data_IF_614834772519
#
_entry.id   IF_614834772519
#
_cell.length_a   1.000
_cell.length_b   1.000
_cell.length_c   1.000
_cell.angle_alpha   90.00
_cell.angle_beta   90.00
_cell.angle_gamma   90.00
#
_symmetry.space_group_name_H-M   'P 1'
#
loop_
_entity.id
_entity.type
_entity.pdbx_description
1 polymer ?
#
# COMPACT_ATOMS: atom_id res chain seq x y z
N UNK A 1 11.43 -39.98 5.38
CA UNK A 1 10.34 -39.68 5.24
C UNK A 1 9.78 -38.39 5.93
N UNK A 2 10.44 -37.74 5.37
CA UNK A 2 9.59 -36.31 6.04
C UNK A 2 8.40 -36.14 6.41
N UNK A 3 7.77 -36.51 7.54
CA UNK A 3 6.15 -36.01 7.67
C UNK A 3 5.43 -35.03 6.80
N UNK A 4 4.71 -34.68 5.98
CA UNK A 4 4.07 -33.99 5.55
C UNK A 4 3.19 -33.39 6.90
N UNK A 5 3.86 -32.00 7.08
CA UNK A 5 2.96 -30.88 8.12
C UNK A 5 1.70 -30.68 6.71
N UNK A 6 0.21 -31.10 7.13
CA UNK A 6 -1.00 -30.63 6.83
C UNK A 6 -1.00 -29.39 7.13
N UNK A 7 -1.06 -28.35 6.54
CA UNK A 7 -1.41 -26.59 7.05
C UNK A 7 -3.05 -27.25 7.33
N UNK A 8 -3.78 -27.31 8.40
CA UNK A 8 -5.46 -26.99 8.47
C UNK A 8 -5.34 -25.18 8.13
N UNK A 9 -5.47 -24.75 7.37
CA UNK A 9 -6.74 -23.61 7.23
C UNK A 9 -7.79 -23.52 6.51
N UNK A 10 -8.96 -24.21 7.34
CA UNK A 10 -10.38 -23.36 7.24
C UNK A 10 -10.18 -21.62 7.39
N UNK A 11 -9.76 -20.72 6.44
CA UNK A 11 -9.55 -19.56 6.63
C UNK A 11 -10.93 -19.28 5.78
N UNK A 12 -11.52 -18.64 7.11
CA UNK A 12 -13.37 -18.22 6.47
C UNK A 12 -12.72 -16.82 5.88
N UNK A 13 -13.07 -16.46 4.80
CA UNK A 13 -12.91 -15.10 4.43
C UNK A 13 -14.00 -14.27 5.36
N UNK A 14 -13.01 -12.71 5.91
CA UNK A 14 -13.77 -11.63 6.57
C UNK A 14 -14.76 -11.34 5.54
N UNK A 15 -16.23 -11.04 6.84
CA UNK A 15 -17.16 -10.47 6.09
C UNK A 15 -17.54 -9.73 5.17
N UNK A 16 -16.58 -8.75 5.75
CA UNK A 16 -17.15 -7.33 4.91
C UNK A 16 -16.38 -7.66 3.36
N UNK A 17 -15.38 -9.01 3.11
CA UNK A 17 -14.67 -9.42 1.90
C UNK A 17 -15.45 -10.10 1.42
N UNK A 18 -16.27 -10.82 1.83
CA UNK A 18 -17.79 -11.46 1.26
C UNK A 18 -18.63 -10.69 0.89
N UNK A 19 -19.04 -9.90 1.44
CA UNK A 19 -20.28 -8.49 0.94
C UNK A 19 -19.69 -7.88 -0.31
N UNK A 20 -18.44 -7.21 -0.10
CA UNK A 20 -17.85 -6.81 -1.34
C UNK A 20 -17.41 -7.41 -2.80
N UNK A 21 -16.92 -8.86 -2.30
CA UNK A 21 -16.86 -9.58 -3.39
C UNK A 21 -18.06 -10.32 -3.80
N UNK A 22 -19.09 -10.85 -3.38
CA UNK A 22 -20.77 -11.14 -3.93
C UNK A 22 -21.06 -9.71 -4.44
N UNK A 23 -20.86 -8.66 -4.38
CA UNK A 23 -21.31 -7.25 -4.91
C UNK A 23 -20.38 -7.58 -6.19
N UNK A 24 -19.04 -7.25 -6.10
CA UNK A 24 -18.25 -7.43 -7.83
C UNK A 24 -19.17 -8.63 -8.74
N UNK A 25 -19.04 -9.78 -8.02
CA UNK A 25 -19.43 -10.86 -8.79
C UNK A 25 -21.10 -10.98 -9.55
N UNK A 26 -22.01 -10.23 -8.76
CA UNK A 26 -23.29 -10.53 -8.85
C UNK A 26 -23.74 -9.13 -9.12
N UNK A 27 -23.47 -8.12 -9.22
CA UNK A 27 -23.97 -6.43 -9.45
C UNK A 27 -23.31 -5.55 -10.56
N UNK A 28 -21.97 -5.42 -10.25
CA UNK A 28 -21.09 -5.06 -11.07
C UNK A 28 -20.89 -5.80 -12.80
N UNK A 29 -21.51 -4.78 -13.61
CA UNK A 29 -21.27 -5.15 -14.57
C UNK A 29 -19.46 -5.20 -15.33
N UNK A 30 -18.94 -6.25 -15.64
CA UNK A 30 -18.04 -6.68 -16.61
C UNK A 30 -16.97 -4.84 -17.13
N UNK A 31 -16.17 -4.70 -16.84
CA UNK A 31 -14.87 -3.35 -16.74
C UNK A 31 -15.82 -2.19 -16.32
N UNK A 32 -16.62 -2.77 -14.90
CA UNK A 32 -16.90 -1.68 -14.12
C UNK A 32 -16.17 -1.31 -12.66
N UNK A 33 -16.11 0.01 -12.86
CA UNK A 33 -15.28 0.24 -11.43
C UNK A 33 -16.17 1.24 -10.67
N UNK A 34 -15.61 1.31 -9.05
CA UNK A 34 -15.45 2.28 -8.00
C UNK A 34 -14.87 3.30 -8.37
N UNK A 35 -15.70 4.40 -8.61
CA UNK A 35 -15.11 5.81 -9.01
C UNK A 35 -15.46 6.59 -7.53
N UNK A 36 -14.00 7.65 -7.57
CA UNK A 36 -14.32 8.28 -6.32
C UNK A 36 -12.54 9.35 -6.41
N UNK A 37 -12.68 10.59 -5.84
CA UNK A 37 -11.98 12.08 -6.03
C UNK A 37 -10.69 11.89 -4.99
N UNK A 38 -9.73 12.37 -5.60
CA UNK A 38 -8.11 11.92 -5.03
C UNK A 38 -8.27 13.89 -4.79
N UNK A 39 -8.18 14.22 -3.55
CA UNK A 39 -7.57 15.86 -3.00
C UNK A 39 -6.50 15.88 -3.48
N UNK A 40 -6.05 17.45 -4.05
CA UNK A 40 -4.64 17.77 -4.69
C UNK A 40 -3.47 17.57 -3.72
N UNK A 41 -3.98 17.88 -2.18
CA UNK A 41 -3.01 17.68 -0.51
C UNK A 41 -2.43 16.07 -1.02
N UNK A 42 -3.05 15.25 -1.62
CA UNK A 42 -2.72 13.83 -1.35
C UNK A 42 -1.22 13.24 -2.21
N UNK A 43 -1.74 14.05 -3.70
CA UNK A 43 -0.76 13.75 -4.50
C UNK A 43 -0.11 15.03 -5.24
N UNK A 44 -0.41 16.43 -4.76
CA UNK A 44 -0.17 17.65 -5.41
C UNK A 44 -1.25 18.03 -6.34
N UNK A 45 -1.99 17.30 -7.11
CA UNK A 45 -2.87 17.24 -7.94
C UNK A 45 -4.31 16.71 -7.63
N UNK A 46 -5.77 17.08 -7.46
CA UNK A 46 -6.72 16.84 -7.77
C UNK A 46 -7.45 16.03 -8.66
N UNK A 47 -7.63 15.06 -8.82
CA UNK A 47 -8.33 14.18 -9.88
C UNK A 47 -9.26 12.85 -9.34
N UNK A 48 -10.18 12.42 -10.29
CA UNK A 48 -10.56 11.10 -9.98
C UNK A 48 -9.45 9.89 -10.08
N UNK A 49 -10.04 8.90 -9.80
CA UNK A 49 -9.50 7.30 -9.71
C UNK A 49 -10.30 6.39 -9.36
N UNK A 50 -10.21 5.27 -9.97
CA UNK A 50 -11.47 3.92 -9.88
C UNK A 50 -10.47 2.73 -9.76
N UNK A 51 -11.37 1.87 -8.86
CA UNK A 51 -10.76 0.76 -8.38
C UNK A 51 -11.72 -0.16 -9.50
N UNK A 52 -11.01 -1.03 -10.08
CA UNK A 52 -11.90 -1.88 -10.86
C UNK A 52 -12.67 -3.00 -11.02
N UNK A 53 -13.74 -3.50 -11.08
CA UNK A 53 -14.58 -4.93 -10.75
C UNK A 53 -13.36 -6.41 -10.70
N UNK A 54 -12.57 -6.14 -11.58
CA UNK A 54 -11.35 -7.62 -11.46
C UNK A 54 -10.33 -7.00 -10.29
N UNK A 55 -10.28 -5.95 -9.93
CA UNK A 55 -8.83 -5.64 -8.76
C UNK A 55 -9.74 -6.06 -7.57
N UNK A 56 -10.91 -5.99 -7.40
CA UNK A 56 -11.83 -6.14 -6.16
C UNK A 56 -11.90 -7.53 -5.80
N UNK A 57 -12.12 -8.04 -7.26
CA UNK A 57 -12.24 -9.92 -6.90
C UNK A 57 -10.63 -10.12 -6.53
N UNK A 58 -9.64 -10.12 -7.23
CA UNK A 58 -7.99 -9.77 -7.41
C UNK A 58 -7.81 -9.41 -5.56
N UNK A 59 -8.25 -8.13 -5.07
CA UNK A 59 -7.73 -8.17 -3.36
C UNK A 59 -8.57 -9.44 -2.66
N UNK A 60 -9.92 -9.85 -3.24
CA UNK A 60 -10.49 -10.56 -1.99
C UNK A 60 -10.10 -12.17 -2.36
N UNK A 61 -9.01 -12.46 -3.41
CA UNK A 61 -9.43 -13.58 -3.52
C UNK A 61 -7.11 -13.64 -3.30
N UNK A 62 -6.76 -12.66 -2.40
CA UNK A 62 -5.08 -12.68 -2.89
C UNK A 62 -4.60 -12.29 -3.68
N UNK A 63 -5.01 -12.25 -4.50
CA UNK A 63 -4.20 -12.38 -6.25
C UNK A 63 -3.22 -10.47 -6.06
N UNK A 64 -2.51 -10.33 -6.71
CA UNK A 64 -1.55 -9.62 -6.86
C UNK A 64 -2.45 -7.85 -6.74
N UNK A 65 -2.27 -7.23 -5.67
CA UNK A 65 -2.21 -6.04 -5.67
C UNK A 65 -2.18 -4.97 -7.07
N UNK A 66 -2.87 -4.42 -7.69
CA UNK A 66 -2.96 -3.45 -8.75
C UNK A 66 -2.80 -1.79 -8.42
N UNK A 67 -2.23 -1.16 -8.99
CA UNK A 67 -1.74 0.16 -8.86
C UNK A 67 -3.05 0.96 -8.10
N UNK A 68 -4.36 1.19 -9.02
CA UNK A 68 -5.40 1.51 -8.46
C UNK A 68 -5.52 0.99 -7.14
N UNK A 69 -5.58 -0.03 -6.91
CA UNK A 69 -5.98 -0.69 -5.47
C UNK A 69 -5.17 0.10 -4.36
N UNK A 70 -4.02 0.17 -4.66
CA UNK A 70 -2.93 0.63 -3.89
C UNK A 70 -3.08 2.34 -3.58
N UNK A 71 -3.56 2.96 -4.55
CA UNK A 71 -3.86 4.82 -4.71
C UNK A 71 -4.97 4.34 -3.82
N UNK A 72 -6.05 3.85 -4.47
CA UNK A 72 -7.66 3.52 -3.28
C UNK A 72 -6.97 3.47 -1.60
N UNK A 73 -6.31 2.62 -1.20
CA UNK A 73 -5.44 2.65 0.00
C UNK A 73 -4.70 3.47 0.68
N UNK A 74 -4.20 3.99 -0.08
CA UNK A 74 -3.09 5.47 0.25
C UNK A 74 -4.57 6.92 0.25
N UNK A 75 -5.79 6.32 -0.45
CA UNK A 75 -6.63 7.66 -0.31
C UNK A 75 -7.42 7.16 1.43
N UNK A 76 -7.62 5.73 1.43
CA UNK A 76 -8.11 5.45 2.63
C UNK A 76 -7.63 5.85 4.24
N UNK A 77 -5.86 6.14 4.15
CA UNK A 77 -4.75 6.33 5.13
C UNK A 77 -5.07 7.77 5.34
N UNK A 78 -5.23 8.03 4.58
CA UNK A 78 -5.26 9.87 4.15
C UNK A 78 -6.48 10.44 4.70
N UNK A 79 -7.56 9.33 4.36
CA UNK A 79 -8.75 9.93 5.03
C UNK A 79 -9.23 9.32 6.48
N UNK A 80 -8.46 8.37 7.10
CA UNK A 80 -8.84 7.70 8.30
C UNK A 80 -7.77 8.60 9.04
N UNK A 81 -7.21 9.26 8.94
CA UNK A 81 -5.71 10.19 10.14
C UNK A 81 -6.93 11.57 10.22
N UNK A 82 -7.43 11.57 11.79
CA UNK A 82 -8.01 12.20 12.34
C UNK A 82 -7.10 13.63 12.74
N UNK A 83 -8.20 14.87 12.40
CA UNK A 83 -7.28 16.25 12.69
C UNK A 83 -6.97 16.78 11.37
N UNK A 84 -6.28 17.90 11.32
CA UNK A 84 -5.74 19.07 10.11
C UNK A 84 -4.86 18.16 9.34
N UNK A 85 -5.27 18.03 8.11
CA UNK A 85 -4.47 17.51 7.06
C UNK A 85 -3.30 18.35 7.03
N UNK A 86 -2.97 19.47 7.67
CA UNK A 86 -2.08 20.05 7.60
C UNK A 86 -0.78 19.93 8.48
N UNK A 87 -1.17 18.96 9.45
CA UNK A 87 -0.60 18.25 10.43
C UNK A 87 -0.12 16.83 10.40
N UNK A 88 -0.23 16.17 8.78
CA UNK A 88 0.09 15.34 8.69
C UNK A 88 1.37 15.31 8.47
N UNK A 89 1.85 14.06 9.27
CA UNK A 89 3.88 13.35 9.41
C UNK A 89 4.28 12.96 8.25
N UNK A 90 3.11 12.46 7.25
CA UNK A 90 3.70 12.03 6.14
C UNK A 90 2.95 12.77 4.70
N UNK A 91 3.50 11.99 3.42
CA UNK A 91 3.44 12.77 2.44
C UNK A 91 3.25 11.26 1.68
N UNK A 92 2.41 11.30 0.97
CA UNK A 92 2.60 10.42 -0.23
C UNK A 92 2.79 10.68 -2.07
N UNK A 93 3.56 9.63 -2.20
CA UNK A 93 4.14 9.78 -3.74
C UNK A 93 2.71 8.77 -4.43
N UNK A 94 2.27 9.64 -5.78
CA UNK A 94 1.80 8.67 -6.22
C UNK A 94 2.87 7.63 -7.43
N UNK A 95 2.24 6.34 -6.74
CA UNK A 95 3.29 4.93 -7.65
C UNK A 95 3.05 4.93 -9.19
N UNK A 96 1.95 5.49 -9.71
CA UNK A 96 2.16 5.74 -11.44
C UNK A 96 2.81 6.57 -11.94
N UNK A 97 3.61 7.36 -11.45
CA UNK A 97 4.77 8.81 -11.61
C UNK A 97 6.11 8.12 -11.33
N UNK A 98 6.51 6.81 -10.42
CA UNK A 98 7.62 6.41 -9.77
C UNK A 98 8.04 5.03 -10.12
N UNK A 99 6.98 4.45 -10.93
CA UNK A 99 7.36 2.90 -10.82
C UNK A 99 7.66 2.52 -12.69
N UNK A 100 8.13 1.32 -13.24
CA UNK A 100 8.84 1.32 -13.82
C UNK A 100 8.00 1.97 -15.72
N UNK A 101 6.84 1.43 -15.52
CA UNK A 101 6.52 2.11 -16.47
C UNK A 101 6.47 4.14 -17.14
N UNK A 102 7.98 4.11 -16.45
CA UNK A 102 8.31 5.85 -16.67
C UNK A 102 9.66 5.71 -16.93
N UNK A 103 10.43 6.94 -17.48
CA UNK A 103 11.83 6.81 -17.95
C UNK A 103 12.18 7.02 -16.41
N UNK A 104 13.33 6.62 -16.24
CA UNK A 104 14.59 7.10 -15.13
C UNK A 104 14.27 8.18 -14.41
N UNK A 105 14.51 9.46 -15.58
CA UNK A 105 14.42 10.92 -14.89
C UNK A 105 13.45 11.11 -14.68
N UNK A 106 11.85 10.80 -15.22
CA UNK A 106 10.70 11.20 -14.95
C UNK A 106 10.58 10.55 -13.14
N UNK A 107 10.86 9.59 -13.39
CA UNK A 107 10.81 8.83 -11.75
C UNK A 107 11.47 9.93 -10.73
N UNK A 108 12.87 9.63 -10.63
CA UNK A 108 13.51 11.00 -10.35
C UNK A 108 12.96 12.16 -9.98
N UNK A 109 12.46 12.53 -10.94
CA UNK A 109 12.33 13.88 -11.33
C UNK A 109 10.85 14.15 -9.94
N UNK A 110 9.87 13.31 -10.51
CA UNK A 110 8.84 12.92 -9.44
C UNK A 110 8.88 12.81 -8.78
N UNK A 111 9.30 12.21 -7.42
CA UNK A 111 10.16 12.24 -6.49
C UNK A 111 10.65 13.10 -5.98
N UNK A 112 11.58 13.50 -6.47
CA UNK A 112 12.16 15.15 -5.73
C UNK A 112 11.47 15.74 -5.79
N UNK A 113 10.36 16.18 -6.71
CA UNK A 113 9.36 17.21 -6.62
C UNK A 113 8.74 17.05 -5.49
N UNK A 114 8.33 15.86 -4.83
CA UNK A 114 7.32 16.17 -4.04
C UNK A 114 8.17 15.89 -2.96
N UNK A 115 10.05 15.70 -2.13
CA UNK A 115 10.62 15.80 -1.30
C UNK A 115 10.89 17.47 -1.34
N UNK A 116 10.54 17.92 -2.35
CA UNK A 116 10.70 19.76 -2.39
C UNK A 116 9.62 20.01 -1.58
N UNK A 117 8.35 20.00 -1.63
CA UNK A 117 7.08 20.60 -1.47
C UNK A 117 7.13 20.12 0.28
N UNK A 118 7.53 18.65 0.55
CA UNK A 118 7.44 18.00 1.66
C UNK A 118 8.05 18.84 3.19
N UNK A 119 7.21 19.14 4.46
CA UNK A 119 7.92 19.59 5.42
C UNK A 119 9.25 18.97 5.96
N UNK A 120 9.89 19.51 7.11
CA UNK A 120 11.07 18.46 7.87
C UNK A 120 10.20 17.31 8.98
N UNK A 121 8.99 17.50 8.89
CA UNK A 121 8.55 16.97 9.90
C UNK A 121 7.45 15.55 9.57
N UNK A 122 7.85 15.40 8.00
CA UNK A 122 6.79 14.99 7.15
C UNK A 122 7.82 13.66 6.54
N UNK A 123 7.15 11.95 6.91
CA UNK A 123 7.50 11.42 5.96
C UNK A 123 7.10 11.33 4.95
N UNK A 124 8.11 11.14 3.83
CA UNK A 124 7.42 11.04 2.27
C UNK A 124 7.11 9.00 1.89
N UNK A 125 6.36 8.77 1.86
CA UNK A 125 6.12 7.10 1.54
C UNK A 125 5.85 7.45 -0.09
N UNK A 126 6.40 6.37 -0.57
CA UNK A 126 6.52 6.56 -1.92
C UNK A 126 6.62 4.57 -2.06
N UNK A 127 5.56 4.64 -2.29
CA UNK A 127 4.96 2.86 -2.82
C UNK A 127 5.72 2.93 -4.86
N UNK A 128 6.14 1.79 -4.90
CA UNK A 128 7.00 1.97 -6.15
C UNK A 128 7.09 0.60 -6.62
N UNK A 129 6.78 0.42 -8.28
CA UNK A 129 6.93 -0.77 -8.75
C UNK A 129 8.03 -0.87 -9.67
N UNK A 130 9.12 -1.29 -9.38
CA UNK A 130 10.64 -1.62 -10.35
C UNK A 130 10.45 -2.70 -11.24
N UNK A 131 9.28 -3.44 -11.38
CA UNK A 131 9.41 -4.59 -12.23
C UNK A 131 8.50 -5.80 -11.65
N UNK A 132 7.09 -5.95 -12.28
CA UNK A 132 6.88 -7.31 -11.56
C UNK A 132 6.67 -6.98 -9.85
N UNK A 133 7.31 -6.23 -8.92
CA UNK A 133 7.17 -6.00 -7.67
C UNK A 133 6.85 -5.19 -6.76
N UNK A 134 6.29 -5.10 -5.90
CA UNK A 134 5.87 -3.76 -4.70
C UNK A 134 6.96 -3.90 -3.73
N UNK A 135 7.58 -2.18 -3.83
CA UNK A 135 8.08 -1.77 -2.45
C UNK A 135 8.04 -0.50 -2.33
N UNK A 136 8.47 -0.34 -0.86
CA UNK A 136 8.50 0.92 -0.29
C UNK A 136 9.69 1.57 -0.51
N UNK A 137 9.85 3.10 -0.82
CA UNK A 137 10.21 4.01 -0.04
C UNK A 137 9.39 4.90 1.04
N UNK A 138 10.55 5.17 2.43
CA UNK A 138 9.91 5.99 3.29
C UNK A 138 11.05 6.79 3.72
N UNK A 139 11.30 7.88 3.44
CA UNK A 139 11.99 8.86 3.32
C UNK A 139 11.92 10.00 4.29
N UNK A 140 12.47 10.40 5.23
CA UNK A 140 13.01 11.42 6.38
C UNK A 140 14.22 11.93 5.80
N UNK A 141 13.49 13.48 5.29
CA UNK A 141 14.86 14.13 4.76
C UNK A 141 15.25 15.09 5.87
N UNK A 142 14.97 14.94 6.78
CA UNK A 142 15.29 15.71 8.00
C UNK A 142 16.42 14.98 8.44
N UNK A 143 15.91 13.84 9.19
CA UNK A 143 17.38 12.78 10.15
C UNK A 143 18.03 12.46 8.48
N UNK A 144 17.63 12.90 7.08
CA UNK A 144 19.00 12.06 6.14
C UNK A 144 18.58 10.70 6.46
N UNK A 145 17.17 10.02 6.70
CA UNK A 145 17.08 8.77 6.14
C UNK A 145 16.57 7.96 5.31
N UNK A 146 16.48 7.21 4.67
CA UNK A 146 15.99 6.76 4.01
C UNK A 146 15.95 5.17 3.68
N UNK A 147 14.47 4.70 3.93
CA UNK A 147 14.23 3.03 4.51
C UNK A 147 13.33 2.42 3.12
N UNK A 148 14.09 1.46 2.24
CA UNK A 148 13.90 1.09 1.44
C UNK A 148 13.39 -0.63 1.86
N UNK A 149 11.80 -0.78 2.13
CA UNK A 149 11.07 -1.97 2.42
C UNK A 149 10.53 -2.94 1.51
N UNK A 150 11.34 -3.56 1.09
CA UNK A 150 11.26 -4.62 0.38
C UNK A 150 11.11 -6.43 0.83
N UNK A 151 9.79 -6.52 0.74
CA UNK A 151 9.27 -7.98 1.33
C UNK A 151 9.66 -9.30 0.47
N UNK A 152 10.72 -8.70 -0.82
CA UNK A 152 11.23 -10.32 -1.37
C UNK A 152 12.68 -10.07 -1.38
N UNK A 153 13.19 -8.71 -1.18
CA UNK A 153 14.66 -8.48 -0.43
C UNK A 153 15.65 -8.63 -2.15
N UNK A 154 14.68 -8.15 -2.92
CA UNK A 154 15.43 -8.28 -4.22
C UNK A 154 16.81 -7.39 -4.22
N UNK A 155 16.89 -6.59 -3.42
CA UNK A 155 18.34 -5.89 -3.44
C UNK A 155 19.40 -6.20 -2.32
N UNK A 156 20.95 -6.57 -2.67
CA UNK A 156 21.93 -6.26 -1.77
C UNK A 156 22.31 -5.77 -1.16
N UNK A 157 21.63 -4.11 -1.30
CA UNK A 157 22.17 -3.21 -0.79
C UNK A 157 22.24 -3.16 0.81
N UNK A 158 23.55 -2.68 1.77
CA UNK A 158 23.59 -2.62 3.03
C UNK A 158 22.64 -1.11 3.81
N UNK A 159 21.85 -0.52 2.19
CA UNK A 159 20.14 0.22 3.08
C UNK A 159 18.67 -0.26 3.23
N UNK A 160 19.52 -1.59 2.74
CA UNK A 160 17.99 -2.65 2.95
C UNK A 160 18.00 -2.52 4.38
N UNK A 161 16.80 -1.94 5.28
CA UNK A 161 16.98 -2.42 6.16
C UNK A 161 16.05 -3.96 6.49
N UNK A 162 16.15 -4.91 7.50
CA UNK A 162 15.33 -5.97 7.49
C UNK A 162 13.69 -5.56 7.74
N UNK A 163 12.63 -5.90 6.69
CA UNK A 163 11.25 -5.75 7.16
C UNK A 163 10.96 -7.39 7.09
N UNK A 164 9.57 -7.40 7.29
CA UNK A 164 8.70 -8.75 7.33
C UNK A 164 8.82 -9.15 5.59
N UNK A 165 9.43 -10.57 5.63
CA UNK A 165 9.18 -11.42 4.42
C UNK A 165 7.93 -11.47 3.89
N UNK A 166 7.97 -11.69 2.91
CA UNK A 166 6.42 -12.11 2.37
C UNK A 166 6.35 -13.79 2.22
N UNK A 167 5.18 -14.47 1.96
CA UNK A 167 4.65 -15.55 2.18
C UNK A 167 4.27 -15.86 1.19
N UNK A 168 4.66 -16.33 -0.44
CA UNK A 168 4.34 -16.43 -1.46
C UNK A 168 4.72 -15.73 -2.49
N UNK A 169 4.17 -15.44 -4.12
CA UNK A 169 4.84 -14.05 -4.86
C UNK A 169 3.68 -13.45 -5.26
N UNK A 170 2.60 -12.97 -5.08
CA UNK A 170 1.80 -12.50 -4.95
C UNK A 170 1.59 -11.02 -3.86
N UNK A 171 2.09 -11.62 -2.62
CA UNK A 171 1.95 -10.56 -1.37
C UNK A 171 2.32 -9.11 -0.96
N UNK A 172 3.01 -8.90 -1.68
CA UNK A 172 4.14 -7.59 -1.92
C UNK A 172 3.14 -6.18 -2.01
N UNK A 173 2.60 -6.11 -2.71
CA UNK A 173 0.87 -5.10 -2.15
C UNK A 173 0.72 -5.36 -0.99
N UNK A 174 0.42 -5.99 -0.92
CA UNK A 174 -0.15 -5.84 0.66
C UNK A 174 0.93 -5.88 1.94
N UNK A 175 1.67 -6.53 1.68
CA UNK A 175 2.62 -6.01 2.34
C UNK A 175 3.51 -4.60 2.54
N UNK A 176 3.27 -3.84 1.30
CA UNK A 176 3.63 -2.42 1.30
C UNK A 176 2.01 -1.24 1.90
N UNK A 177 0.91 -1.97 1.32
CA UNK A 177 -0.09 -1.48 2.67
C UNK A 177 0.16 -1.74 3.60
N UNK A 178 0.26 -2.87 4.36
CA UNK A 178 0.45 -2.99 6.10
C UNK A 178 1.68 -1.89 6.39
N UNK A 179 3.17 -1.97 5.84
CA UNK A 179 4.07 -0.78 5.78
C UNK A 179 3.77 0.67 6.13
N UNK A 180 2.61 1.00 4.87
CA UNK A 180 2.40 2.11 5.11
C UNK A 180 1.26 2.24 6.19
N UNK A 181 0.35 1.46 6.63
CA UNK A 181 -0.03 1.34 7.58
C UNK A 181 0.20 1.82 8.78
N UNK A 182 1.54 0.55 9.17
CA UNK A 182 2.07 1.04 10.22
C UNK A 182 2.89 1.95 10.91
N UNK A 183 3.58 2.76 9.53
CA UNK A 183 4.16 4.21 10.22
C UNK A 183 3.11 5.30 10.37
N UNK A 184 1.91 5.21 9.01
CA UNK A 184 0.90 5.95 8.90
C UNK A 184 0.19 6.62 10.66
N UNK A 185 0.15 5.10 11.19
CA UNK A 185 -0.50 4.59 12.32
C UNK A 185 0.39 5.11 13.96
N UNK A 186 1.63 4.98 13.63
CA UNK A 186 2.41 5.43 15.00
C UNK A 186 2.49 6.28 15.19
N UNK A 187 2.54 7.59 14.22
CA UNK A 187 2.81 9.14 14.75
C UNK A 187 3.97 9.24 14.49
N UNK A 188 5.11 8.68 14.43
CA UNK A 188 6.43 8.20 14.45
C UNK A 188 7.11 8.48 13.32
N UNK A 189 7.66 9.78 12.99
CA UNK A 189 9.06 9.86 12.21
C UNK A 189 10.03 8.80 12.11
N UNK A 190 10.49 8.04 13.14
CA UNK A 190 11.15 7.68 13.04
C UNK A 190 10.78 5.94 12.95
N UNK A 191 10.84 5.74 11.46
CA UNK A 191 10.37 4.49 10.53
C UNK A 191 10.20 3.15 11.65
N UNK A 192 12.06 3.63 12.23
CA UNK A 192 12.51 2.29 12.69
C UNK A 192 11.47 1.74 13.70
N UNK A 193 10.79 2.61 14.31
CA UNK A 193 10.43 2.15 15.29
C UNK A 193 8.79 1.91 15.13
N UNK A 194 8.46 1.69 13.78
CA UNK A 194 7.37 1.32 12.98
C UNK A 194 6.97 0.17 12.77
N UNK A 195 7.91 -0.58 12.16
CA UNK A 195 7.66 -1.98 11.81
C UNK A 195 8.32 -3.11 12.12
N UNK A 196 7.97 -3.91 12.64
CA UNK A 196 8.68 -5.17 13.76
C UNK A 196 9.55 -6.49 12.24
N UNK A 197 10.38 -6.14 12.55
CA UNK A 197 11.25 -6.53 11.19
C UNK A 197 11.80 -7.95 11.17
N UNK A 198 11.01 -8.53 12.41
CA UNK A 198 11.31 -10.18 13.27
C UNK A 198 10.51 -11.21 12.21
N UNK A 199 9.47 -11.05 11.75
CA UNK A 199 8.22 -11.98 11.54
C UNK A 199 7.61 -11.51 9.96
N UNK A 200 7.23 -12.51 9.39
CA UNK A 200 6.15 -12.05 8.60
C UNK A 200 5.30 -11.94 8.82
N UNK A 201 4.24 -11.28 7.91
CA UNK A 201 2.57 -10.59 8.59
C UNK A 201 1.95 -12.23 8.42
N UNK A 202 0.96 -12.39 9.25
CA UNK A 202 0.01 -13.23 9.37
C UNK A 202 -0.82 -12.97 8.32
N UNK A 203 -1.97 -14.06 7.94
CA UNK A 203 -3.11 -13.96 7.18
C UNK A 203 -4.19 -12.87 7.55
N UNK A 204 -4.19 -12.96 9.10
CA UNK A 204 -5.07 -12.07 9.55
C UNK A 204 -4.59 -10.69 9.72
N UNK A 205 -3.30 -10.38 9.99
CA UNK A 205 -2.67 -8.95 9.99
C UNK A 205 -2.65 -8.50 8.66
N UNK A 206 -2.72 -9.40 7.17
CA UNK A 206 -3.13 -8.98 6.11
C UNK A 206 -4.99 -8.57 5.77
N UNK A 207 -5.64 -9.65 6.45
CA UNK A 207 -7.16 -9.30 6.08
C UNK A 207 -7.16 -7.70 6.52
N UNK A 208 -6.55 -7.10 7.92
CA UNK A 208 -6.69 -5.81 8.22
C UNK A 208 -6.83 -4.94 6.97
N UNK A 209 -5.61 -4.84 6.51
CA UNK A 209 -5.70 -3.45 5.45
C UNK A 209 -5.98 -4.39 4.10
N UNK A 210 -6.93 -5.40 4.03
CA UNK A 210 -8.21 -5.51 2.88
C UNK A 210 -9.32 -5.44 3.30
N UNK A 211 -9.88 -5.40 4.68
CA UNK A 211 -10.86 -5.07 5.80
C UNK A 211 -11.16 -3.73 5.58
N UNK A 212 -10.38 -2.71 5.88
CA UNK A 212 -10.00 -1.79 5.75
C UNK A 212 -10.02 -1.09 4.05
N UNK A 213 -9.82 -1.20 2.99
CA UNK A 213 -9.77 -0.96 1.86
C UNK A 213 -10.98 -1.25 1.67
N UNK A 214 -11.87 -2.40 1.64
CA UNK A 214 -13.24 -2.83 1.18
C UNK A 214 -14.07 -1.84 1.85
N UNK A 215 -14.06 -1.81 2.86
CA UNK A 215 -15.25 -0.92 3.65
C UNK A 215 -15.06 0.56 3.29
N UNK A 216 -13.90 1.52 3.16
CA UNK A 216 -13.41 2.32 2.36
C UNK A 216 -14.42 2.72 1.16
N UNK A 217 -14.13 1.11 -0.07
CA UNK A 217 -15.27 1.12 -1.17
C UNK A 217 -16.11 1.21 -1.11
N UNK A 218 -16.69 0.44 0.03
CA UNK A 218 -18.32 0.19 0.03
C UNK A 218 -19.02 1.39 0.54
N UNK A 219 -18.18 2.22 0.83
CA UNK A 219 -18.33 3.93 0.79
C UNK A 219 -19.17 4.73 -0.19
N UNK A 220 -18.30 4.41 -1.37
CA UNK A 220 -18.72 5.12 -2.74
C UNK A 220 -19.92 3.74 -3.90
N UNK A 221 -20.47 2.60 -2.92
CA UNK A 221 -20.99 1.56 -3.54
C UNK A 221 -22.68 2.13 -3.29
#
# INVERSE_FOLDING_TARGET
MPTEVVCESTSTLPLALKSILRYAEKVMEKDSSITFSLPADLFGVSRKTSVLREDIVDLCNMNEVKTFTLVAYMMYLYSSVSGSKENMQYVFVDPSLISSGNTQESRIRNLCSRLMVSKPDQVVLAPFNPGGHWALLAINAYEDTVFYLDSLRTTSKATTRYCPLQVGSTTCGYYVMKYMREIVNRGSIVISDSIDTRKSYSQAELDEVRVELVEFLGSYM
#
